data_IF_832828788740
#
_entry.id   IF_832828788740
#
_cell.length_a   1.000
_cell.length_b   1.000
_cell.length_c   1.000
_cell.angle_alpha   90.00
_cell.angle_beta   90.00
_cell.angle_gamma   90.00
#
_symmetry.space_group_name_H-M   'P 1'
#
loop_
_entity.id
_entity.type
_entity.pdbx_description
1 polymer ?
#
# COMPACT_ATOMS: atom_id res chain seq x y z
N UNK A 1 3.09 14.40 -5.28
CA UNK A 1 2.58 13.13 -5.04
C UNK A 1 3.77 12.51 -3.61
N UNK A 2 3.31 11.78 -3.49
CA UNK A 2 4.26 10.64 -2.17
C UNK A 2 4.33 9.69 -2.78
N UNK A 3 5.85 8.96 -2.45
CA UNK A 3 6.12 7.44 -2.95
C UNK A 3 6.64 7.06 -1.24
N UNK A 4 6.10 5.93 -0.82
CA UNK A 4 6.12 5.42 0.25
C UNK A 4 7.03 4.25 -0.13
N UNK A 5 8.40 3.84 0.21
CA UNK A 5 9.01 2.94 0.21
C UNK A 5 9.16 2.02 1.17
N UNK A 6 8.23 1.00 1.55
CA UNK A 6 8.39 -0.42 2.35
C UNK A 6 9.11 -1.08 2.18
N UNK A 7 10.13 -1.34 3.79
CA UNK A 7 11.10 -2.45 3.86
C UNK A 7 10.16 -3.79 4.71
N UNK A 8 10.30 -4.84 4.12
CA UNK A 8 9.46 -5.65 5.53
C UNK A 8 10.63 -6.22 6.16
N UNK A 9 10.88 -6.36 6.92
CA UNK A 9 12.25 -6.97 7.81
C UNK A 9 11.28 -7.71 8.75
N UNK A 10 11.97 -8.90 9.12
CA UNK A 10 11.69 -10.62 9.24
C UNK A 10 11.52 -10.19 10.77
N UNK A 11 10.30 -10.22 11.98
CA UNK A 11 10.32 -10.11 12.86
C UNK A 11 10.38 -8.57 13.29
N UNK A 12 9.98 -7.40 12.94
CA UNK A 12 10.16 -6.20 12.82
C UNK A 12 8.67 -5.58 12.27
N UNK A 13 8.38 -4.48 12.86
CA UNK A 13 7.49 -4.05 12.28
C UNK A 13 8.53 -2.81 10.85
N UNK A 14 7.83 -2.91 9.49
CA UNK A 14 8.15 -2.45 8.30
C UNK A 14 8.83 -0.98 7.99
N UNK A 15 10.34 -1.07 8.32
CA UNK A 15 10.43 0.32 7.58
C UNK A 15 9.65 0.89 6.70
N UNK A 16 9.32 2.41 6.69
CA UNK A 16 8.64 3.02 5.88
C UNK A 16 9.81 4.35 5.42
N UNK A 17 9.99 4.57 4.08
CA UNK A 17 10.76 5.23 4.42
C UNK A 17 9.84 6.66 2.68
N UNK A 18 9.54 8.01 3.34
CA UNK A 18 9.15 8.70 2.03
C UNK A 18 9.87 9.23 1.23
N UNK A 19 9.71 9.79 -0.14
CA UNK A 19 10.34 10.83 -1.28
C UNK A 19 8.44 11.67 -1.87
N UNK A 20 9.13 12.89 -2.05
CA UNK A 20 8.01 13.38 -2.67
C UNK A 20 8.52 13.96 -4.21
N UNK A 21 7.43 13.90 -5.42
CA UNK A 21 7.79 14.60 -6.43
C UNK A 21 6.21 15.04 -6.85
N UNK A 22 6.81 16.60 -7.99
CA UNK A 22 5.72 17.14 -8.56
C UNK A 22 5.81 15.92 -9.77
N UNK A 23 4.16 16.03 -10.61
CA UNK A 23 4.47 15.35 -11.73
C UNK A 23 4.38 16.77 -13.01
N UNK A 24 4.72 17.31 -13.66
CA UNK A 24 4.70 18.48 -14.40
C UNK A 24 3.07 17.80 -15.11
N UNK A 25 2.27 18.87 -15.49
CA UNK A 25 1.28 19.05 -16.79
C UNK A 25 1.49 18.21 -17.58
N UNK A 26 2.87 18.17 -18.42
CA UNK A 26 3.01 18.12 -19.64
C UNK A 26 3.64 16.50 -19.78
N UNK A 27 3.61 15.59 -18.38
CA UNK A 27 4.17 14.62 -18.28
C UNK A 27 3.16 13.67 -17.70
N UNK A 28 3.55 12.22 -18.07
CA UNK A 28 2.72 11.54 -17.61
C UNK A 28 3.26 10.09 -17.49
N UNK A 29 4.84 10.67 -17.23
CA UNK A 29 5.72 9.49 -16.01
C UNK A 29 6.82 10.09 -15.47
N UNK A 30 7.65 9.39 -14.35
CA UNK A 30 8.15 9.96 -13.49
C UNK A 30 9.23 9.11 -13.06
N UNK A 31 10.82 9.69 -13.41
CA UNK A 31 11.81 8.94 -12.56
C UNK A 31 11.80 9.08 -11.75
N UNK A 32 12.21 7.85 -10.74
CA UNK A 32 12.72 8.28 -9.33
C UNK A 32 14.06 7.72 -9.46
N UNK A 33 14.73 8.09 -8.55
CA UNK A 33 16.53 7.07 -8.53
C UNK A 33 16.26 6.87 -6.94
N UNK A 34 16.44 5.48 -6.62
CA UNK A 34 16.06 5.05 -5.18
C UNK A 34 17.43 4.00 -4.97
N UNK A 35 17.72 4.44 -3.85
CA UNK A 35 19.65 3.29 -3.40
C UNK A 35 19.33 2.33 -2.17
N UNK A 36 18.42 2.65 -1.71
CA UNK A 36 18.02 2.16 -0.39
C UNK A 36 17.12 0.79 -0.76
N UNK A 37 17.39 -0.47 0.02
CA UNK A 37 16.38 -1.42 0.28
C UNK A 37 14.87 -1.13 0.49
N UNK A 38 14.06 -2.25 -0.71
CA UNK A 38 12.41 -1.96 -0.10
C UNK A 38 11.83 -3.22 -0.29
N UNK A 39 10.99 -3.71 -0.11
CA UNK A 39 10.12 -4.89 -0.85
C UNK A 39 8.68 -4.11 -1.42
N UNK A 40 8.23 -2.79 -1.02
CA UNK A 40 6.76 -2.65 -1.50
C UNK A 40 6.75 -0.56 -1.70
N UNK A 41 6.50 -0.37 -3.03
CA UNK A 41 6.40 0.86 -3.32
C UNK A 41 4.74 1.29 -3.58
N UNK A 42 4.30 2.28 -2.58
CA UNK A 42 3.01 2.94 -2.63
C UNK A 42 3.14 4.24 -3.63
N UNK A 43 2.33 4.59 -3.87
CA UNK A 43 1.55 5.93 -4.41
C UNK A 43 1.32 6.71 -3.48
N UNK A 44 1.20 7.96 -3.36
CA UNK A 44 0.02 8.58 -2.38
C UNK A 44 -0.47 9.72 -3.82
N UNK A 45 -1.57 9.79 -4.18
CA UNK A 45 -1.77 11.20 -4.77
C UNK A 45 -2.79 11.81 -3.74
N UNK A 46 -3.42 13.15 -3.99
CA UNK A 46 -4.50 14.23 -3.50
C UNK A 46 -5.24 13.31 -2.34
N UNK A 47 -6.19 13.96 -1.51
CA UNK A 47 -6.83 13.10 -0.71
C UNK A 47 -6.47 11.62 -0.14
N UNK A 48 -5.35 11.31 -0.42
CA UNK A 48 -4.97 10.23 0.41
C UNK A 48 -5.29 9.15 -0.11
N UNK A 49 -5.21 9.22 -1.41
CA UNK A 49 -5.48 7.99 -2.66
C UNK A 49 -4.45 7.40 -2.34
N UNK A 50 -4.01 6.15 -2.64
CA UNK A 50 -2.83 4.90 -2.35
C UNK A 50 -3.42 3.83 -3.58
N UNK A 51 -2.21 3.89 -3.74
CA UNK A 51 -1.49 2.63 -5.41
C UNK A 51 -0.45 1.91 -5.08
N UNK A 52 -0.85 0.69 -5.14
CA UNK A 52 0.56 -0.25 -4.77
C UNK A 52 1.02 -0.31 -6.20
N UNK A 53 2.53 0.41 -6.57
CA UNK A 53 2.87 0.40 -7.44
C UNK A 53 3.91 -0.95 -7.31
N UNK A 54 4.95 -1.25 -6.41
CA UNK A 54 5.67 -2.69 -6.30
C UNK A 54 5.18 -3.42 -5.63
N UNK A 55 5.85 -4.31 -5.73
CA UNK A 55 5.75 -5.40 -4.83
C UNK A 55 6.93 -6.47 -5.49
N UNK A 56 7.92 -6.53 -4.17
CA UNK A 56 9.39 -7.63 -4.72
C UNK A 56 9.40 -8.22 -3.58
N UNK A 57 9.20 -9.62 -4.09
CA UNK A 57 9.47 -11.09 -2.93
C UNK A 57 11.39 -11.22 -2.97
N UNK A 58 12.13 -10.72 -3.43
CA UNK A 58 13.32 -10.86 -3.15
C UNK A 58 13.69 -9.42 -3.65
N UNK A 59 14.79 -8.87 -2.77
CA UNK A 59 15.37 -8.05 -2.89
C UNK A 59 16.64 -8.05 -3.96
N UNK A 60 16.25 -7.57 -5.31
CA UNK A 60 16.82 -7.40 -6.19
C UNK A 60 17.34 -5.77 -6.70
N UNK A 61 18.63 -5.46 -6.20
CA UNK A 61 18.82 -4.18 -6.45
C UNK A 61 18.61 -3.81 -8.58
N UNK A 62 17.70 -3.17 -8.50
CA UNK A 62 17.08 -3.03 -9.56
C UNK A 62 17.52 -2.03 -10.16
N UNK A 63 18.04 -1.99 -11.40
CA UNK A 63 18.45 -1.75 -12.53
C UNK A 63 18.00 -0.80 -13.30
N UNK A 64 16.29 -0.92 -13.45
CA UNK A 64 15.67 0.14 -13.74
C UNK A 64 13.43 -1.34 -13.50
N UNK A 65 13.37 -0.36 -13.17
CA UNK A 65 12.28 -0.25 -12.72
C UNK A 65 10.61 -0.05 -13.47
N UNK A 66 10.09 0.03 -14.74
CA UNK A 66 9.09 0.05 -15.22
C UNK A 66 8.01 -0.11 -14.86
N UNK A 67 6.84 0.80 -14.33
CA UNK A 67 5.60 0.94 -13.58
C UNK A 67 4.45 1.72 -14.54
N UNK A 68 3.22 0.92 -15.11
CA UNK A 68 2.34 1.88 -15.52
C UNK A 68 1.47 1.91 -14.69
N UNK A 69 0.62 3.05 -13.84
CA UNK A 69 -0.37 2.88 -12.56
C UNK A 69 -1.55 2.70 -13.34
N UNK A 70 -2.39 2.33 -12.87
CA UNK A 70 -3.83 1.65 -13.56
C UNK A 70 -5.08 1.85 -12.21
N UNK A 71 -6.00 2.20 -12.49
CA UNK A 71 -7.18 1.98 -11.76
C UNK A 71 -7.08 1.06 -10.79
N UNK A 72 -6.92 -0.49 -11.64
CA UNK A 72 -6.47 -1.68 -10.44
C UNK A 72 -5.93 -1.66 -9.62
N UNK A 73 -4.82 -0.85 -9.63
CA UNK A 73 -3.94 -0.40 -8.42
C UNK A 73 -4.10 0.10 -7.13
N UNK A 74 -5.21 0.84 -7.48
CA UNK A 74 -5.71 1.83 -5.89
C UNK A 74 -6.18 0.88 -5.54
N UNK A 75 -5.74 1.09 -3.94
CA UNK A 75 -5.72 0.53 -2.48
C UNK A 75 -7.24 0.97 -2.83
N UNK A 76 -8.17 0.13 -2.26
CA UNK A 76 -9.47 0.42 -1.43
C UNK A 76 -9.71 0.88 0.15
N UNK A 77 -10.60 1.72 0.27
CA UNK A 77 -10.05 2.49 1.37
C UNK A 77 -11.69 1.28 2.26
N UNK A 78 -11.23 1.35 3.46
CA UNK A 78 -12.51 0.17 4.55
C UNK A 78 -14.08 0.66 4.45
N UNK A 79 -13.95 1.65 4.26
CA UNK A 79 -15.81 1.82 4.16
C UNK A 79 -16.10 1.74 2.46
N UNK A 80 -15.35 1.18 1.06
CA UNK A 80 -15.92 1.19 0.57
C UNK A 80 -16.12 -0.57 0.46
N UNK A 81 -15.26 -1.62 1.01
CA UNK A 81 -15.32 -2.84 0.91
C UNK A 81 -16.39 -3.47 2.18
N UNK A 82 -16.83 -2.44 3.40
CA UNK A 82 -17.58 -3.25 4.34
C UNK A 82 -18.77 -2.33 4.73
N UNK A 83 -19.69 -2.47 5.17
CA UNK A 83 -20.76 -1.66 5.14
C UNK A 83 -20.44 -0.71 6.84
N UNK A 84 -20.99 0.21 7.13
CA UNK A 84 -20.76 1.55 7.85
C UNK A 84 -20.78 1.02 9.29
N UNK A 85 -21.84 0.00 9.93
CA UNK A 85 -21.74 -0.47 11.28
C UNK A 85 -20.60 -1.02 11.23
N UNK A 86 -20.13 -2.27 10.22
CA UNK A 86 -18.48 -2.82 10.60
C UNK A 86 -17.30 -1.96 10.50
N UNK A 87 -17.12 -0.85 9.83
CA UNK A 87 -16.39 0.20 9.59
C UNK A 87 -16.09 0.93 10.93
N UNK A 88 -17.55 1.21 12.06
CA UNK A 88 -17.41 1.73 13.32
C UNK A 88 -17.49 0.53 14.36
N UNK A 89 -17.35 -0.75 14.29
CA UNK A 89 -16.37 -1.43 14.76
C UNK A 89 -15.23 -1.61 15.41
N UNK A 90 -14.97 -1.40 16.76
CA UNK A 90 -13.36 -1.14 17.30
C UNK A 90 -12.41 -2.03 16.95
N UNK A 91 -11.37 -1.85 16.25
CA UNK A 91 -10.21 -2.23 15.35
C UNK A 91 -9.68 -3.39 15.66
N UNK A 92 -10.04 -4.26 16.94
CA UNK A 92 -9.53 -5.58 17.35
C UNK A 92 -10.49 -6.19 16.46
N UNK A 93 -12.06 -5.83 16.67
CA UNK A 93 -12.75 -6.84 15.98
C UNK A 93 -12.70 -6.41 14.47
N UNK A 94 -12.48 -5.48 14.18
CA UNK A 94 -12.82 -5.27 12.05
C UNK A 94 -11.23 -6.32 11.73
N UNK A 95 -10.00 -6.07 12.50
CA UNK A 95 -9.09 -6.93 12.16
C UNK A 95 -9.02 -8.47 11.56
N UNK A 96 -9.94 -8.44 12.86
CA UNK A 96 -10.20 -10.28 12.45
C UNK A 96 -11.32 -10.70 11.16
N UNK A 97 -11.85 -9.86 10.69
CA UNK A 97 -12.21 -9.99 9.45
C UNK A 97 -11.97 -9.51 8.22
N UNK A 98 -10.31 -8.97 8.36
CA UNK A 98 -9.85 -8.39 7.18
C UNK A 98 -9.10 -9.35 6.18
N UNK A 99 -9.27 -10.27 6.40
CA UNK A 99 -9.05 -11.53 5.33
C UNK A 99 -10.47 -11.92 4.19
N UNK A 100 -11.53 -11.54 4.65
CA UNK A 100 -12.90 -11.68 3.77
C UNK A 100 -12.79 -10.88 2.88
N UNK A 101 -12.49 -9.26 2.66
CA UNK A 101 -12.27 -8.52 1.25
C UNK A 101 -11.56 -9.30 0.22
N UNK A 102 -10.18 -10.15 1.03
CA UNK A 102 -9.15 -10.70 0.09
C UNK A 102 -10.40 -11.87 -0.41
N UNK A 103 -10.77 -12.59 0.32
CA UNK A 103 -11.44 -13.73 -0.31
C UNK A 103 -12.90 -13.88 -0.71
N UNK A 104 -13.25 -12.53 -0.29
CA UNK A 104 -14.59 -12.63 -1.74
C UNK A 104 -14.17 -11.99 -2.80
N UNK A 105 -13.39 -10.79 -3.17
CA UNK A 105 -13.20 -10.31 -4.67
C UNK A 105 -12.13 -10.92 -4.92
N UNK A 106 -12.04 -12.34 -5.07
CA UNK A 106 -10.88 -13.66 -5.89
C UNK A 106 -9.97 -13.11 -6.48
N UNK A 107 -10.08 -12.28 -7.06
CA UNK A 107 -8.75 -11.88 -7.96
C UNK A 107 -8.38 -10.41 -8.57
N UNK A 108 -9.12 -9.46 -7.70
CA UNK A 108 -8.97 -7.80 -8.63
C UNK A 108 -8.13 -7.24 -7.40
N UNK A 109 -8.47 -7.31 -5.75
CA UNK A 109 -8.52 -6.36 -4.96
C UNK A 109 -6.84 -7.01 -4.10
N UNK A 110 -6.08 -5.95 -4.95
CA UNK A 110 -4.45 -6.34 -4.19
C UNK A 110 -4.41 -5.61 -2.78
N UNK A 111 -4.78 -4.40 -2.72
CA UNK A 111 -4.82 -4.14 -1.06
C UNK A 111 -5.72 -3.16 -1.16
N UNK A 112 -5.89 -2.78 0.25
CA UNK A 112 -6.78 -1.55 1.03
C UNK A 112 -6.50 -0.75 1.96
N UNK A 113 -6.92 -0.10 2.55
CA UNK A 113 -6.54 0.65 3.83
C UNK A 113 -7.92 1.18 4.88
N UNK A 114 -7.55 1.04 6.33
CA UNK A 114 -8.25 1.59 6.83
C UNK A 114 -7.58 3.21 7.80
N UNK A 115 -7.95 3.65 8.56
CA UNK A 115 -7.47 4.81 9.28
C UNK A 115 -5.87 5.16 10.05
N UNK A 116 -5.47 3.59 9.89
CA UNK A 116 -4.19 3.17 10.78
C UNK A 116 -3.62 2.23 9.86
N UNK A 117 -3.79 1.49 8.85
CA UNK A 117 -3.39 0.09 8.73
C UNK A 117 -3.34 0.29 6.79
N UNK A 118 -2.32 -0.05 6.56
CA UNK A 118 -2.17 -0.62 5.03
C UNK A 118 -2.33 -2.08 5.02
N UNK A 119 -3.12 -2.94 4.27
CA UNK A 119 -3.26 -3.79 4.38
C UNK A 119 -2.91 -4.63 2.82
N UNK A 120 -2.50 -5.40 2.47
CA UNK A 120 -1.76 -6.05 1.53
C UNK A 120 -2.72 -7.76 1.26
N UNK A 121 -3.45 -7.96 -0.01
CA UNK A 121 -4.13 -9.36 -0.63
C UNK A 121 -3.18 -10.32 -1.19
N UNK A 122 -2.85 -11.44 -0.63
CA UNK A 122 -1.68 -12.36 -1.27
C UNK A 122 -2.61 -13.50 -1.25
N UNK A 123 -1.97 -14.55 -2.01
CA UNK A 123 -2.43 -15.88 -2.23
C UNK A 123 -1.11 -16.39 -1.29
N UNK A 124 -1.96 -16.96 -0.20
CA UNK A 124 -1.01 -18.11 1.10
C UNK A 124 -1.54 -19.61 1.18
N UNK A 125 -0.66 -20.68 0.87
CA UNK A 125 -1.74 -21.61 0.84
C UNK A 125 -2.92 -22.20 0.45
N UNK A 126 -3.03 -21.29 -1.09
CA UNK A 126 -4.47 -21.92 -2.06
C UNK A 126 -5.58 -20.58 -1.14
N UNK A 127 -4.77 -19.65 -0.07
CA UNK A 127 -6.02 -18.83 0.62
C UNK A 127 -5.80 -17.49 0.38
N UNK A 128 -6.36 -16.54 -0.51
CA UNK A 128 -6.87 -15.08 -0.43
C UNK A 128 -6.74 -14.24 0.91
N UNK A 129 -5.38 -13.80 1.52
CA UNK A 129 -5.10 -13.71 3.06
C UNK A 129 -4.81 -12.16 2.97
N UNK A 130 -5.11 -11.19 3.76
CA UNK A 130 -4.41 -10.01 4.14
C UNK A 130 -3.62 -10.16 4.75
N UNK A 131 -2.04 -9.46 4.51
CA UNK A 131 -1.20 -8.93 5.83
C UNK A 131 -1.03 -7.26 5.39
N UNK A 132 -1.49 -7.15 7.21
CA UNK A 132 -1.74 -5.66 7.05
C UNK A 132 -0.60 -5.12 7.79
N UNK A 133 0.12 -3.96 7.67
CA UNK A 133 0.75 -2.92 8.40
C UNK A 133 0.69 -1.83 9.28
N UNK A 134 0.70 -1.59 10.14
CA UNK A 134 0.21 0.04 10.58
C UNK A 134 1.42 1.18 9.85
N UNK A 135 0.30 1.92 9.26
CA UNK A 135 0.78 3.38 8.48
C UNK A 135 0.12 4.61 8.86
N UNK A 136 0.82 5.36 9.50
CA UNK A 136 0.42 6.47 9.46
C UNK A 136 -0.04 7.87 8.85
N UNK A 137 -0.72 7.74 8.61
CA UNK A 137 -1.76 8.35 7.23
C UNK A 137 -1.37 10.09 6.54
N UNK A 138 -1.07 10.37 8.20
CA UNK A 138 -0.75 12.11 8.24
C UNK A 138 0.44 12.08 8.86
N UNK A 139 1.27 11.15 8.32
CA UNK A 139 3.02 11.80 8.62
C UNK A 139 3.14 13.22 7.89
N UNK A 140 3.72 13.85 8.57
CA UNK A 140 4.40 15.35 8.17
C UNK A 140 5.84 14.81 7.94
N UNK A 141 6.54 15.51 6.57
CA UNK A 141 7.73 15.17 6.65
C UNK A 141 8.57 16.64 6.52
N UNK A 142 8.89 16.73 7.97
CA UNK A 142 9.54 17.65 8.33
C UNK A 142 11.42 17.76 7.59
N UNK A 143 11.26 18.39 6.49
CA UNK A 143 12.13 18.50 5.91
C UNK A 143 13.18 19.58 7.08
N UNK A 144 13.81 19.91 7.68
CA UNK A 144 15.33 20.24 8.61
C UNK A 144 16.57 20.78 7.32
#
# INVERSE_FOLDING_TARGET
>A
IFIHFIEAINGRDPIRTTTFRTIPLTQNSLTIFWSRPFHLAFIEFYNKMYYLAIIQKTYQQPTNIVKKIKSSDRCQHISELFNETFVQLNLIRRIKYYHLPCQQNLSKLQCFYDDVHICLCYNHRKQHVANCFEFNHDMKLDCL
#
